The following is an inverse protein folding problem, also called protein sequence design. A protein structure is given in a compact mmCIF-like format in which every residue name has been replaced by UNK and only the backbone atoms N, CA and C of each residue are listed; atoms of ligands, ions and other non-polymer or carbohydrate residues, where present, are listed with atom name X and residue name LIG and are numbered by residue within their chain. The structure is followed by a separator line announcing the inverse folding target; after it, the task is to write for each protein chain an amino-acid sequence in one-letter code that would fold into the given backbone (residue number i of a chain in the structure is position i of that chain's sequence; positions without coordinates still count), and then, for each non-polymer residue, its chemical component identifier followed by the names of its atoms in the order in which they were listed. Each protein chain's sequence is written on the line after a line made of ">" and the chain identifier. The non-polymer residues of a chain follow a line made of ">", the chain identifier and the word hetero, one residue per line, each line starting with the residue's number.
data_IF_532041781900
#
_entry.id   IF_532041781900
#
_cell.length_a   1.000
_cell.length_b   1.000
_cell.length_c   1.000
_cell.angle_alpha   90.00
_cell.angle_beta   90.00
_cell.angle_gamma   90.00
#
_symmetry.space_group_name_H-M   'P 1'
#
loop_
_entity.id
_entity.type
_entity.pdbx_description
1 polymer ?
#
# COMPACT_ATOMS: atom_id res chain seq x y z
N UNK A 1 -17.29 4.75 11.90
CA UNK A 1 -17.22 4.16 11.56
C UNK A 1 -16.61 3.72 10.01
N UNK A 2 -15.79 2.68 10.43
CA UNK A 2 -14.44 2.85 9.67
C UNK A 2 -15.39 0.94 8.08
N UNK A 3 -15.32 0.94 7.27
CA UNK A 3 -15.41 0.08 6.28
C UNK A 3 -14.63 -0.42 5.33
N UNK A 4 -13.94 -1.24 5.26
CA UNK A 4 -12.50 -1.86 4.32
C UNK A 4 -12.83 -3.34 4.12
N UNK A 5 -11.84 -3.62 3.39
CA UNK A 5 -12.32 -4.92 2.82
C UNK A 5 -13.52 -5.84 2.38
N UNK A 6 -14.20 -4.90 1.51
CA UNK A 6 -15.85 -5.21 1.08
C UNK A 6 -15.50 -6.22 -0.02
N UNK A 7 -14.47 -6.54 -0.74
CA UNK A 7 -14.02 -7.38 -1.76
C UNK A 7 -13.80 -8.80 -1.33
N UNK A 8 -13.40 -8.89 0.29
CA UNK A 8 -12.89 -10.19 0.60
C UNK A 8 -14.05 -11.29 1.45
N UNK A 9 -15.62 -10.68 1.61
CA UNK A 9 -16.17 -11.46 2.26
C UNK A 9 -16.83 -12.79 0.98
N UNK A 10 -16.93 -14.27 1.56
CA UNK A 10 -16.93 -15.01 0.93
C UNK A 10 -17.79 -15.31 -0.36
N UNK A 11 -19.24 -14.15 0.15
CA UNK A 11 -20.08 -14.38 -0.53
C UNK A 11 -20.12 -13.19 -1.60
N UNK A 12 -19.53 -12.21 -1.28
CA UNK A 12 -18.86 -10.92 -2.72
C UNK A 12 -17.69 -11.69 -3.39
N UNK A 13 -16.49 -12.22 -3.23
CA UNK A 13 -15.32 -13.27 -4.07
C UNK A 13 -14.99 -12.10 -4.87
N UNK A 14 -14.67 -10.50 -4.46
CA UNK A 14 -14.25 -9.94 -5.92
C UNK A 14 -15.08 -9.32 -6.36
N UNK A 15 -16.58 -9.73 -6.58
CA UNK A 15 -17.79 -9.58 -7.51
C UNK A 15 -18.20 -8.00 -7.13
N UNK A 16 -17.97 -6.88 -7.99
CA UNK A 16 -17.92 -5.81 -7.76
C UNK A 16 -19.52 -5.37 -8.08
N UNK A 17 -21.06 -6.48 -8.72
CA UNK A 17 -22.26 -5.99 -8.27
C UNK A 17 -22.46 -6.63 -6.93
N UNK A 18 -22.05 -7.25 -6.26
CA UNK A 18 -21.99 -7.84 -5.09
C UNK A 18 -21.65 -6.48 -3.64
N UNK A 19 -20.59 -5.89 -4.13
CA UNK A 19 -20.11 -4.98 -3.45
C UNK A 19 -20.60 -3.59 -3.39
N UNK A 20 -21.22 -3.51 -5.30
CA UNK A 20 -22.47 -2.28 -4.96
C UNK A 20 -23.66 -2.32 -4.63
N UNK A 21 -24.31 -3.73 -4.27
CA UNK A 21 -25.14 -4.01 -3.84
C UNK A 21 -25.17 -4.04 -2.56
N UNK A 22 -24.04 -4.47 -1.55
CA UNK A 22 -24.41 -3.82 -0.49
C UNK A 22 -24.02 -2.43 -0.01
N UNK A 23 -23.59 -2.04 -0.50
CA UNK A 23 -22.67 -0.81 -0.21
C UNK A 23 -23.70 0.64 -0.69
N UNK A 24 -24.44 0.47 -1.75
CA UNK A 24 -25.30 1.22 -2.26
C UNK A 24 -26.42 1.82 -1.23
N UNK A 25 -27.03 0.91 -0.65
CA UNK A 25 -28.08 1.05 0.35
C UNK A 25 -27.55 2.12 1.50
N UNK A 26 -26.22 1.34 2.08
CA UNK A 26 -25.68 2.47 2.82
C UNK A 26 -25.47 3.71 2.76
N UNK A 27 -24.46 3.84 1.15
CA UNK A 27 -24.55 5.49 0.17
C UNK A 27 -25.77 6.27 0.63
N UNK A 28 -26.90 5.58 0.10
CA UNK A 28 -28.25 5.97 -0.27
C UNK A 28 -29.23 5.79 1.18
N UNK A 29 -28.93 5.78 1.89
CA UNK A 29 -29.90 5.72 3.47
C UNK A 29 -29.37 6.89 4.19
N UNK A 30 -30.25 7.49 5.33
CA UNK A 30 -30.47 8.18 6.41
C UNK A 30 -29.41 7.82 7.27
N UNK A 31 -28.92 6.79 6.66
CA UNK A 31 -27.73 6.38 8.04
C UNK A 31 -26.48 6.80 7.77
N UNK A 32 -26.17 7.53 6.83
CA UNK A 32 -25.05 8.77 6.85
C UNK A 32 -25.54 10.01 7.14
N UNK A 33 -26.61 10.24 7.30
CA UNK A 33 -26.97 11.17 8.29
C UNK A 33 -27.64 11.31 9.35
N UNK A 34 -27.19 10.40 10.54
CA UNK A 34 -27.61 10.52 11.52
C UNK A 34 -26.62 11.44 12.36
N UNK A 35 -27.25 12.00 13.31
CA UNK A 35 -26.40 12.83 14.25
C UNK A 35 -25.48 11.65 15.03
N UNK A 36 -23.92 12.14 15.45
CA UNK A 36 -22.97 11.56 15.72
C UNK A 36 -22.20 10.13 15.13
N UNK A 37 -22.80 9.59 13.54
CA UNK A 37 -22.26 8.61 13.04
C UNK A 37 -21.35 9.39 11.73
N UNK A 38 -20.14 9.33 11.43
CA UNK A 38 -19.32 9.58 10.79
C UNK A 38 -18.63 8.13 10.31
N UNK A 39 -18.96 8.35 9.27
CA UNK A 39 -18.44 6.66 7.96
C UNK A 39 -17.22 7.28 7.46
N UNK A 40 -16.34 6.32 7.13
CA UNK A 40 -15.37 6.53 6.19
C UNK A 40 -15.62 5.12 5.28
N UNK A 41 -15.25 4.90 4.41
CA UNK A 41 -15.23 3.96 3.43
C UNK A 41 -14.18 3.73 2.41
N UNK A 42 -13.64 2.54 2.23
CA UNK A 42 -12.28 2.22 1.85
C UNK A 42 -12.70 1.36 0.57
N UNK A 43 -12.81 2.03 -0.58
CA UNK A 43 -14.02 1.24 -2.08
C UNK A 43 -12.36 0.68 -2.49
N UNK A 44 -12.83 -0.39 -3.37
CA UNK A 44 -11.89 -1.29 -4.24
C UNK A 44 -12.02 0.09 -5.62
N UNK A 45 -11.28 0.21 -6.32
CA UNK A 45 -11.20 1.13 -7.51
C UNK A 45 -11.80 0.66 -8.29
N UNK A 46 -12.36 -0.60 -8.55
CA UNK A 46 -13.22 -1.37 -9.31
C UNK A 46 -14.47 -0.19 -9.46
N UNK A 47 -15.23 -0.17 -8.08
CA UNK A 47 -16.41 0.62 -7.72
C UNK A 47 -16.60 1.90 -8.44
N UNK A 48 -14.99 2.88 -8.69
CA UNK A 48 -14.67 3.85 -8.95
C UNK A 48 -15.82 4.20 -10.22
N UNK A 49 -15.74 3.08 -11.14
CA UNK A 49 -16.76 3.46 -12.18
C UNK A 49 -18.10 3.63 -12.30
N UNK A 50 -18.95 2.82 -11.10
CA UNK A 50 -19.87 2.62 -10.55
C UNK A 50 -20.40 3.89 -10.07
N UNK A 51 -19.65 4.49 -9.62
CA UNK A 51 -19.66 5.32 -8.63
C UNK A 51 -19.88 7.07 -9.90
N UNK A 52 -19.03 6.90 -10.79
CA UNK A 52 -18.71 8.02 -12.02
C UNK A 52 -20.26 7.72 -13.26
N UNK A 53 -20.83 6.15 -12.95
CA UNK A 53 -21.92 6.51 -13.34
C UNK A 53 -23.41 6.92 -13.19
N UNK A 54 -23.28 7.30 -11.93
CA UNK A 54 -24.52 7.43 -10.97
C UNK A 54 -24.75 9.14 -11.45
N UNK A 55 -26.09 9.56 -11.00
CA UNK A 55 -26.81 10.74 -11.39
C UNK A 55 -26.64 11.75 -10.23
N UNK A 56 -26.52 13.31 -10.71
CA UNK A 56 -26.46 14.01 -9.69
C UNK A 56 -27.28 14.04 -8.59
N UNK A 57 -28.58 13.22 -8.37
CA UNK A 57 -29.46 12.97 -7.37
C UNK A 57 -28.77 11.45 -6.63
N UNK A 58 -27.95 10.69 -6.88
CA UNK A 58 -27.54 9.97 -6.53
C UNK A 58 -26.57 11.02 -5.32
N UNK A 59 -25.12 11.64 -6.09
CA UNK A 59 -24.15 12.01 -5.36
C UNK A 59 -24.90 12.84 -4.30
N UNK A 60 -25.80 13.84 -4.51
CA UNK A 60 -26.26 14.84 -3.67
C UNK A 60 -26.55 13.54 -2.30
N UNK A 61 -27.78 12.54 -2.40
CA UNK A 61 -28.12 11.79 -1.10
C UNK A 61 -26.84 11.35 -0.27
N UNK A 62 -26.21 10.92 -1.67
CA UNK A 62 -24.82 10.04 -0.55
C UNK A 62 -23.94 11.16 0.12
N UNK A 63 -23.71 11.90 -0.57
CA UNK A 63 -22.73 13.05 0.08
C UNK A 63 -21.82 13.01 -0.54
N UNK A 64 -21.62 12.67 -1.79
CA UNK A 64 -20.45 12.16 -2.38
C UNK A 64 -19.85 13.60 -3.11
N UNK A 65 -20.15 14.48 -2.61
CA UNK A 65 -19.30 15.73 -3.16
C UNK A 65 -18.00 15.80 -2.82
N UNK A 66 -17.32 17.16 -3.84
CA UNK A 66 -15.72 17.21 -3.73
C UNK A 66 -14.86 17.11 -2.26
N UNK A 67 -15.99 17.27 -1.34
CA UNK A 67 -15.73 17.55 -0.10
C UNK A 67 -15.11 15.91 0.69
N UNK A 68 -16.47 14.81 0.51
CA UNK A 68 -16.63 13.67 0.61
C UNK A 68 -15.74 12.61 0.20
N UNK A 69 -15.67 13.18 -1.13
CA UNK A 69 -14.69 11.56 -1.86
C UNK A 69 -13.51 11.86 -2.25
N UNK A 70 -12.45 11.22 -1.75
CA UNK A 70 -11.15 11.05 -2.12
C UNK A 70 -10.70 9.91 -3.63
N UNK A 71 -10.71 10.39 -4.52
CA UNK A 71 -10.56 9.32 -5.57
C UNK A 71 -9.62 8.52 -5.41
N UNK A 72 -8.48 8.94 -5.30
CA UNK A 72 -7.68 7.94 -4.44
C UNK A 72 -6.13 8.51 -3.69
N UNK A 73 -5.62 7.75 -3.09
CA UNK A 73 -4.59 7.44 -2.16
C UNK A 73 -3.21 7.50 -2.59
N UNK A 74 -2.39 8.43 -3.42
CA UNK A 74 -1.40 8.46 -3.74
C UNK A 74 -0.67 8.48 -2.92
N UNK A 75 0.67 7.45 -3.31
CA UNK A 75 1.89 7.38 -2.37
C UNK A 75 2.90 8.14 -3.42
N UNK A 76 4.09 9.36 -2.28
CA UNK A 76 5.23 9.73 -3.07
C UNK A 76 6.48 8.93 -2.69
N UNK A 77 7.85 8.82 -3.17
CA UNK A 77 8.78 8.16 -2.78
C UNK A 77 8.78 8.71 -1.15
N UNK A 78 9.12 9.70 -0.91
CA UNK A 78 9.50 10.52 0.54
C UNK A 78 7.90 10.29 1.02
N UNK A 79 7.07 9.91 0.75
CA UNK A 79 5.67 9.57 1.94
C UNK A 79 6.54 7.93 2.07
N UNK A 80 6.60 7.10 1.22
CA UNK A 80 6.95 5.56 1.48
C UNK A 80 8.17 5.72 2.08
N UNK A 81 9.18 6.79 2.03
CA UNK A 81 10.32 6.59 3.18
C UNK A 81 10.02 6.97 4.26
N UNK A 82 8.97 8.27 4.45
CA UNK A 82 8.69 8.03 6.46
C UNK A 82 7.77 6.82 6.43
N UNK A 83 7.41 6.00 6.13
CA UNK A 83 6.17 4.88 6.44
C UNK A 83 7.08 3.76 6.79
N UNK A 84 8.65 3.56 5.98
CA UNK A 84 9.87 2.91 5.98
C UNK A 84 10.68 2.85 7.29
N UNK A 85 10.71 4.61 7.64
CA UNK A 85 11.72 5.06 8.54
C UNK A 85 11.02 4.95 10.03
N UNK A 86 9.16 4.92 10.20
CA UNK A 86 8.36 5.02 10.97
C UNK A 86 8.56 3.40 11.87
N UNK A 87 8.05 2.56 10.55
CA UNK A 87 8.54 1.30 10.95
C UNK A 87 9.58 0.81 11.51
N UNK A 88 11.10 1.25 11.23
CA UNK A 88 12.36 0.79 11.60
C UNK A 88 12.62 1.41 13.00
N UNK A 89 12.36 2.96 13.25
CA UNK A 89 12.23 3.37 14.47
C UNK A 89 11.45 2.16 15.31
N UNK A 90 9.91 1.70 15.44
CA UNK A 90 9.47 1.34 15.87
C UNK A 90 9.99 -0.28 16.22
N UNK A 91 11.09 -0.28 15.81
CA UNK A 91 11.61 -1.92 16.06
C UNK A 91 12.74 -1.46 16.87
N UNK A 92 13.62 -0.58 16.62
CA UNK A 92 14.28 0.10 17.59
C UNK A 92 14.60 -0.01 18.85
N UNK A 93 15.78 -0.29 19.08
CA UNK A 93 16.00 -0.32 20.62
C UNK A 93 16.29 0.93 21.62
N UNK A 94 15.54 1.14 22.39
CA UNK A 94 15.06 2.25 23.17
C UNK A 94 16.40 3.24 23.31
N UNK A 95 15.81 4.50 22.86
CA UNK A 95 16.80 5.40 23.03
C UNK A 95 17.87 5.79 21.49
N UNK A 96 17.33 4.71 20.90
CA UNK A 96 17.74 4.61 19.19
C UNK A 96 17.14 5.35 18.33
N UNK A 97 17.43 6.02 17.12
CA UNK A 97 16.64 6.36 16.34
C UNK A 97 16.84 6.41 14.71
N UNK A 98 17.07 4.90 14.46
CA UNK A 98 18.03 4.64 13.15
C UNK A 98 16.63 5.19 12.22
N UNK A 99 17.13 5.21 10.73
CA UNK A 99 16.23 5.10 9.74
C UNK A 99 16.77 4.44 8.85
N UNK A 100 15.90 4.28 7.01
CA UNK A 100 16.06 3.44 6.13
C UNK A 100 17.44 3.79 5.53
N UNK A 101 18.27 4.87 5.44
CA UNK A 101 19.15 5.02 4.76
C UNK A 101 20.68 3.98 6.01
N UNK A 102 20.36 3.91 7.26
CA UNK A 102 21.49 3.45 7.70
C UNK A 102 21.39 1.98 7.49
N UNK A 103 20.44 1.07 6.94
CA UNK A 103 20.21 -0.05 6.48
C UNK A 103 21.43 -0.46 5.65
N UNK A 104 22.05 1.08 4.50
CA UNK A 104 22.94 0.80 3.14
C UNK A 104 23.86 0.85 3.51
N UNK A 105 24.57 0.56 2.71
CA UNK A 105 26.47 1.12 2.35
C UNK A 105 26.12 2.45 1.83
N UNK A 106 27.48 3.00 1.57
CA UNK A 106 27.49 4.03 0.81
C UNK A 106 27.76 4.29 -0.64
N UNK A 107 27.73 2.91 -1.24
CA UNK A 107 27.37 2.75 -2.54
C UNK A 107 25.52 2.67 -2.88
N UNK A 108 24.75 2.80 -2.23
CA UNK A 108 23.39 3.36 -2.58
C UNK A 108 23.32 4.83 -1.99
N UNK A 109 22.80 5.75 -3.32
CA UNK A 109 22.90 6.79 -2.93
C UNK A 109 21.01 7.17 -2.30
N UNK A 110 21.02 8.20 -1.41
CA UNK A 110 19.67 8.47 -0.98
C UNK A 110 18.43 8.62 -2.11
N UNK A 111 19.15 9.40 -3.11
CA UNK A 111 18.52 9.61 -4.44
C UNK A 111 18.07 8.09 -5.19
N UNK A 112 18.90 7.12 -5.15
CA UNK A 112 18.44 5.87 -5.66
C UNK A 112 17.95 5.10 -4.76
N UNK A 113 17.62 5.17 -3.51
CA UNK A 113 16.48 4.77 -2.73
C UNK A 113 15.20 5.80 -3.03
N UNK A 114 15.09 6.65 -3.05
CA UNK A 114 14.16 7.53 -2.93
C UNK A 114 13.07 7.35 -4.42
N UNK A 115 14.15 6.74 -5.75
CA UNK A 115 13.50 6.59 -6.89
C UNK A 115 12.95 4.99 -7.07
N UNK A 116 13.82 4.21 -6.62
CA UNK A 116 12.96 2.54 -6.06
C UNK A 116 11.91 2.78 -5.19
N UNK A 117 11.76 3.53 -4.37
CA UNK A 117 9.86 3.61 -3.43
C UNK A 117 9.48 4.19 -3.96
N UNK A 118 9.85 5.22 -5.28
CA UNK A 118 8.52 5.96 -6.40
C UNK A 118 8.25 4.23 -7.12
N UNK A 119 8.84 3.56 -7.89
CA UNK A 119 8.93 2.26 -8.24
C UNK A 119 7.86 1.89 -7.63
N UNK A 120 7.60 1.65 -6.40
CA UNK A 120 6.98 0.41 -5.24
C UNK A 120 5.28 0.63 -4.84
N UNK A 121 5.50 2.39 -5.19
CA UNK A 121 3.68 2.96 -5.03
C UNK A 121 3.39 2.80 -3.79
N UNK A 122 3.04 1.96 -3.48
CA UNK A 122 2.09 1.70 -2.16
C UNK A 122 2.91 1.24 -1.37
N UNK A 123 2.59 1.05 0.13
CA UNK A 123 3.10 0.62 1.30
C UNK A 123 3.21 -1.20 0.83
N UNK A 124 2.60 -1.54 0.58
CA UNK A 124 2.12 -2.95 0.32
C UNK A 124 3.81 -3.73 -0.40
N UNK A 125 3.79 -3.00 -1.35
CA UNK A 125 4.91 -3.44 -2.39
C UNK A 125 6.37 -2.78 -1.91
N UNK A 126 6.26 -1.75 -1.17
CA UNK A 126 7.44 -1.48 -0.03
C UNK A 126 8.43 -2.62 1.07
N UNK A 127 7.06 -2.92 1.59
CA UNK A 127 6.91 -4.04 2.66
C UNK A 127 7.04 -5.44 2.51
N UNK A 128 6.51 -5.90 1.32
CA UNK A 128 7.05 -7.04 0.33
C UNK A 128 8.82 -6.85 0.17
N UNK A 129 8.91 -5.62 -0.38
CA UNK A 129 10.61 -5.86 -1.65
C UNK A 129 11.57 -5.44 -0.07
N UNK A 130 11.04 -4.94 1.09
CA UNK A 130 11.98 -4.65 2.27
C UNK A 130 12.45 -6.19 2.74
N UNK A 131 11.26 -7.13 3.14
CA UNK A 131 11.26 -8.32 3.98
C UNK A 131 12.24 -9.05 2.36
N UNK A 132 11.65 -9.08 1.58
CA UNK A 132 12.62 -9.78 0.42
C UNK A 132 14.25 -9.17 0.70
N UNK A 133 14.93 -8.22 0.71
CA UNK A 133 15.91 -7.60 1.02
C UNK A 133 16.26 -8.24 2.15
N UNK A 134 16.12 -7.99 3.01
CA UNK A 134 16.49 -8.24 4.48
C UNK A 134 17.15 -9.79 4.56
N UNK A 135 15.87 -11.08 3.85
CA UNK A 135 16.06 -12.32 3.87
C UNK A 135 17.18 -12.43 3.36
N UNK A 136 17.20 -11.78 1.92
CA UNK A 136 18.17 -11.74 1.06
C UNK A 136 19.64 -11.47 1.61
N UNK A 137 19.79 -10.60 2.14
CA UNK A 137 20.93 -9.92 2.69
C UNK A 137 21.61 -11.18 3.94
N UNK A 138 20.79 -11.20 4.78
CA UNK A 138 20.47 -12.34 6.22
C UNK A 138 21.07 -13.25 5.91
N UNK A 139 20.54 -14.26 4.22
CA UNK A 139 20.98 -15.08 3.87
C UNK A 139 22.46 -15.58 3.36
N UNK A 140 22.99 -14.07 2.80
CA UNK A 140 24.29 -14.38 1.74
C UNK A 140 25.11 -13.67 3.20
N UNK A 141 25.03 -13.32 4.40
CA UNK A 141 26.13 -13.51 5.22
C UNK A 141 25.95 -14.12 6.63
N UNK A 142 26.73 -14.98 6.96
CA UNK A 142 26.91 -15.54 8.23
C UNK A 142 27.12 -14.69 9.64
N UNK A 143 26.59 -15.73 10.48
CA UNK A 143 27.30 -15.03 12.09
C UNK A 143 28.64 -15.03 12.35
N UNK A 144 29.02 -15.77 11.61
CA UNK A 144 30.82 -15.54 11.91
C UNK A 144 31.45 -14.34 11.12
N UNK A 145 31.27 -13.83 9.92
CA UNK A 145 30.99 -12.78 9.16
C UNK A 145 30.23 -11.82 8.67
N UNK A 146 30.00 -11.14 9.91
CA UNK A 146 28.60 -10.41 10.09
C UNK A 146 28.90 -9.22 8.97
N UNK A 147 28.16 -9.37 7.46
CA UNK A 147 27.98 -7.73 6.86
C UNK A 147 26.53 -7.24 7.52
N UNK A 148 26.68 -5.59 8.03
CA UNK A 148 25.78 -5.03 8.65
C UNK A 148 25.00 -4.20 7.76
N UNK A 149 25.14 -3.74 6.46
CA UNK A 149 24.32 -2.66 5.65
C UNK A 149 24.87 -3.71 4.34
N UNK A 150 23.52 -3.05 3.41
CA UNK A 150 23.38 -3.93 2.25
C UNK A 150 23.65 -2.77 1.06
N UNK A 151 24.68 -3.81 0.37
CA UNK A 151 25.12 -2.96 -0.72
C UNK A 151 24.41 -2.68 -1.92
N UNK A 152 24.77 -2.01 -2.79
CA UNK A 152 24.25 -1.76 -4.00
C UNK A 152 24.10 -2.40 -5.36
N UNK A 153 24.88 -3.93 -5.01
CA UNK A 153 24.23 -4.84 -6.34
C UNK A 153 23.30 -5.68 -5.88
N UNK A 154 23.16 -6.07 -4.57
CA UNK A 154 22.30 -7.08 -3.42
C UNK A 154 20.68 -6.20 -3.81
N UNK A 155 21.11 -4.58 -3.81
CA UNK A 155 19.64 -3.91 -3.81
C UNK A 155 19.04 -4.22 -5.08
N UNK A 156 20.16 -3.60 -5.88
CA UNK A 156 19.62 -3.87 -7.13
C UNK A 156 19.36 -5.12 -7.77
N UNK A 157 19.86 -6.38 -7.54
CA UNK A 157 19.57 -7.79 -8.19
C UNK A 157 18.51 -8.25 -7.52
N UNK A 158 17.79 -7.61 -6.38
CA UNK A 158 16.95 -8.00 -5.48
C UNK A 158 15.58 -7.22 -5.90
N UNK A 159 15.95 -5.78 -5.96
CA UNK A 159 14.74 -4.68 -6.83
C UNK A 159 13.96 -5.22 -8.43
N UNK A 160 15.09 -5.39 -8.95
CA UNK A 160 15.01 -6.52 -10.70
C UNK A 160 14.69 -7.86 -10.53
N UNK A 161 14.38 -8.80 -9.59
CA UNK A 161 13.67 -10.02 -9.36
C UNK A 161 12.66 -9.65 -8.93
N UNK A 162 12.56 -8.76 -7.91
CA UNK A 162 10.94 -8.53 -7.67
C UNK A 162 9.98 -7.39 -8.71
N UNK A 163 10.75 -6.40 -9.60
CA UNK A 163 10.02 -6.10 -10.74
C UNK A 163 9.31 -7.15 -11.48
N UNK A 164 10.34 -7.96 -11.79
CA UNK A 164 10.02 -8.99 -12.56
C UNK A 164 8.82 -10.15 -12.30
N UNK A 165 8.90 -10.36 -10.78
CA UNK A 165 7.83 -11.06 -10.27
C UNK A 165 6.16 -10.12 -10.21
N UNK A 166 6.73 -8.96 -10.00
CA UNK A 166 5.06 -8.06 -9.78
C UNK A 166 4.76 -8.41 -11.40
N UNK A 167 5.16 -8.01 -12.29
CA UNK A 167 4.72 -7.79 -14.13
C UNK A 167 4.56 -8.83 -13.86
N UNK A 168 4.29 -10.56 -13.34
CA UNK A 168 4.27 -11.76 -13.81
C UNK A 168 3.08 -11.81 -13.25
N UNK A 169 2.88 -11.25 -11.88
CA UNK A 169 1.75 -11.45 -11.43
C UNK A 169 0.28 -10.35 -12.22
N UNK A 170 1.08 -9.65 -12.45
CA UNK A 170 0.25 -8.51 -13.02
C UNK A 170 -0.43 -8.77 -14.32
N UNK A 171 0.26 -9.85 -15.04
CA UNK A 171 0.07 -10.36 -16.23
C UNK A 171 -0.66 -11.38 -15.94
N UNK A 172 -1.08 -11.89 -14.73
CA UNK A 172 -1.84 -13.46 -14.65
C UNK A 172 -0.72 -14.79 -14.93
N UNK A 173 0.54 -14.23 -14.64
CA UNK A 173 1.06 -15.42 -15.07
C UNK A 173 2.10 -15.55 -14.10
N UNK A 174 1.67 -15.47 -12.68
CA UNK A 174 2.44 -15.47 -10.93
C UNK A 174 1.82 -16.75 -10.81
N UNK A 175 2.68 -17.83 -10.28
CA UNK A 175 2.53 -18.87 -9.76
C UNK A 175 1.97 -18.52 -8.95
N UNK A 176 0.92 -19.33 -8.05
CA UNK A 176 0.23 -19.17 -6.97
C UNK A 176 1.04 -19.85 -5.70
#
# INVERSE_FOLDING_TARGET
>A
VLVDLVDEPHLINGSTELMRALLWPMLDNKFLKQPGVGVKMLLPVELSEFVQREGREFYERARLDKQNLIPSLNWSGEALFDVANARIKACAEEGKSPSLRNLFDESVSDQRILDALRELRVPRHLFKFMYRLLVSHCNAHTDEQPVWKISSELFESTLAIYRRDQDAMDRGLGTT
#
